data_IF_865459995956
#
_entry.id   IF_865459995956
#
_cell.length_a   1.000
_cell.length_b   1.000
_cell.length_c   1.000
_cell.angle_alpha   90.00
_cell.angle_beta   90.00
_cell.angle_gamma   90.00
#
_symmetry.space_group_name_H-M   'P 1'
#
loop_
_entity.id
_entity.type
_entity.pdbx_description
1 polymer ?
#
# COMPACT_ATOMS: atom_id res chain seq x y z
N UNK A 1 31.38 4.33 22.06
CA UNK A 1 29.67 4.66 22.32
C UNK A 1 29.00 5.31 21.28
N UNK A 2 27.84 4.70 20.56
CA UNK A 2 27.65 3.41 20.54
C UNK A 2 26.39 3.67 19.43
N UNK A 3 26.26 2.75 18.31
CA UNK A 3 25.14 2.45 17.72
C UNK A 3 24.87 3.41 16.35
N UNK A 4 25.50 3.49 15.69
CA UNK A 4 25.10 3.96 14.49
C UNK A 4 25.13 3.52 13.54
N UNK A 5 25.54 1.90 13.30
CA UNK A 5 25.80 0.59 12.39
C UNK A 5 24.60 -0.35 11.96
N UNK A 6 23.44 0.18 12.03
CA UNK A 6 22.92 -1.31 12.56
C UNK A 6 21.37 -0.84 12.03
N UNK A 7 20.44 0.14 10.32
CA UNK A 7 19.71 0.51 9.79
C UNK A 7 20.49 -0.17 8.00
N UNK A 8 20.86 -0.78 7.98
CA UNK A 8 20.96 -0.70 6.43
C UNK A 8 21.02 -2.22 6.23
N UNK A 9 20.62 -2.98 7.14
CA UNK A 9 20.50 -4.25 6.80
C UNK A 9 19.13 -4.84 6.52
N UNK A 10 18.10 -4.33 6.41
CA UNK A 10 16.62 -4.53 5.70
C UNK A 10 16.54 -4.63 4.32
N UNK A 11 16.91 -5.98 3.83
CA UNK A 11 16.65 -6.27 2.41
C UNK A 11 17.64 -6.70 1.69
N UNK A 12 18.71 -7.32 1.96
CA UNK A 12 19.23 -8.52 1.14
C UNK A 12 17.87 -9.64 1.45
N UNK A 13 17.37 -9.46 -0.16
CA UNK A 13 16.15 -10.76 -0.91
C UNK A 13 16.69 -10.34 -1.63
N UNK A 14 17.61 -11.26 -2.46
CA UNK A 14 17.98 -11.62 -4.21
C UNK A 14 17.05 -12.32 -4.39
N UNK A 15 16.03 -11.49 -5.48
CA UNK A 15 14.95 -12.23 -6.14
C UNK A 15 14.55 -13.83 -5.72
N UNK A 16 14.39 -14.11 -4.58
CA UNK A 16 13.31 -14.92 -4.44
C UNK A 16 12.18 -15.39 -5.68
N UNK A 17 12.12 -15.90 -6.45
CA UNK A 17 10.65 -16.30 -6.90
C UNK A 17 9.53 -16.23 -6.34
N UNK A 18 8.93 -15.07 -5.50
CA UNK A 18 7.98 -14.91 -4.43
C UNK A 18 7.12 -13.73 -4.89
N UNK A 19 6.04 -14.56 -5.23
CA UNK A 19 4.57 -14.13 -5.75
C UNK A 19 4.43 -13.17 -6.39
N UNK A 20 4.01 -13.33 -7.71
CA UNK A 20 3.24 -11.38 -8.60
C UNK A 20 3.12 -10.66 -7.76
N UNK A 21 2.18 -11.01 -6.67
CA UNK A 21 2.29 -9.81 -5.75
C UNK A 21 3.26 -8.85 -5.28
N UNK A 22 4.44 -9.50 -4.31
CA UNK A 22 5.21 -8.93 -3.66
C UNK A 22 6.29 -7.92 -5.05
N UNK A 23 6.87 -8.70 -6.25
CA UNK A 23 7.12 -7.60 -6.89
C UNK A 23 6.15 -6.56 -7.29
N UNK A 24 4.72 -6.73 -7.57
CA UNK A 24 4.41 -5.34 -7.90
C UNK A 24 3.93 -4.58 -7.02
N UNK A 25 3.77 -4.96 -5.32
CA UNK A 25 4.34 -4.34 -4.39
C UNK A 25 5.46 -3.28 -4.64
N UNK A 26 6.53 -3.89 -4.80
CA UNK A 26 7.53 -2.83 -4.77
C UNK A 26 7.86 -2.37 -6.03
N UNK A 27 7.22 -2.68 -7.21
CA UNK A 27 6.93 -1.38 -8.09
C UNK A 27 5.94 -0.76 -8.27
N UNK A 28 5.27 -0.58 -7.30
CA UNK A 28 4.22 0.45 -6.85
C UNK A 28 4.62 1.56 -5.81
N UNK A 29 5.56 0.57 -5.02
CA UNK A 29 6.42 1.53 -4.21
C UNK A 29 7.42 2.77 -5.13
N UNK A 30 7.60 1.95 -6.03
CA UNK A 30 8.96 2.84 -6.37
C UNK A 30 8.08 3.81 -7.42
N UNK A 31 7.19 3.46 -7.87
CA UNK A 31 6.76 4.47 -8.91
C UNK A 31 5.56 5.43 -8.04
N UNK A 32 5.29 5.46 -6.71
CA UNK A 32 4.94 6.37 -5.66
C UNK A 32 5.89 6.95 -4.97
N UNK A 33 7.53 6.86 -5.54
CA UNK A 33 8.41 7.78 -5.01
C UNK A 33 9.16 7.24 -3.41
N UNK A 34 8.95 5.72 -3.05
CA UNK A 34 9.10 5.50 -1.91
C UNK A 34 10.41 4.33 -2.56
N UNK A 35 11.09 3.99 -1.31
CA UNK A 35 12.14 2.98 -1.51
C UNK A 35 11.89 1.55 -0.79
N UNK A 36 12.50 0.57 -1.08
CA UNK A 36 12.44 -0.73 -0.66
C UNK A 36 12.66 -0.68 0.64
N UNK A 37 13.59 0.19 0.98
CA UNK A 37 14.30 -0.01 2.35
C UNK A 37 13.15 0.99 3.81
N UNK A 38 12.04 1.68 2.58
CA UNK A 38 10.92 1.72 3.74
C UNK A 38 10.29 0.78 4.36
N UNK A 39 9.64 1.59 5.69
CA UNK A 39 8.97 0.49 6.60
C UNK A 39 8.16 -0.24 5.78
N UNK A 40 7.66 -1.24 5.49
CA UNK A 40 6.64 -1.73 4.80
C UNK A 40 6.08 -3.05 5.89
N UNK A 41 4.96 -3.08 5.93
CA UNK A 41 4.01 -3.53 6.87
C UNK A 41 2.69 -4.37 6.20
N UNK A 42 2.82 -5.77 6.27
CA UNK A 42 1.83 -6.34 5.50
C UNK A 42 0.60 -6.60 6.51
N UNK A 43 -0.38 -5.94 6.10
CA UNK A 43 -1.88 -6.13 6.74
C UNK A 43 -1.99 -7.56 6.49
N UNK A 44 -3.08 -8.13 7.14
CA UNK A 44 -4.10 -9.08 6.51
C UNK A 44 -4.87 -9.23 5.08
N UNK A 45 -4.89 -8.14 4.22
CA UNK A 45 -5.49 -8.02 2.83
C UNK A 45 -4.76 -6.60 2.24
N UNK A 46 -4.16 -5.77 2.80
CA UNK A 46 -3.55 -4.59 2.64
C UNK A 46 -1.93 -3.95 3.00
N UNK A 47 -1.26 -3.49 1.93
CA UNK A 47 0.36 -3.30 2.44
C UNK A 47 0.24 -1.84 3.04
N UNK A 48 1.04 -1.27 4.13
CA UNK A 48 0.60 -0.36 4.55
C UNK A 48 2.54 0.03 4.84
N UNK A 49 2.90 1.44 4.23
CA UNK A 49 4.57 1.78 3.89
C UNK A 49 4.49 2.93 4.59
N UNK A 50 5.84 3.08 4.82
CA UNK A 50 6.17 4.28 5.75
C UNK A 50 5.51 4.77 6.99
N UNK A 51 4.97 4.14 7.88
CA UNK A 51 4.05 3.92 8.43
C UNK A 51 2.41 4.17 8.63
N UNK A 52 1.89 3.85 7.58
CA UNK A 52 0.61 3.86 7.51
C UNK A 52 1.17 5.05 6.19
N UNK A 53 1.44 6.07 5.70
CA UNK A 53 1.72 6.92 4.66
C UNK A 53 1.14 6.77 3.58
N UNK A 54 1.86 5.42 3.02
CA UNK A 54 1.43 5.15 1.80
C UNK A 54 0.31 3.72 1.96
N UNK A 55 -0.57 3.39 1.31
CA UNK A 55 -1.42 1.89 1.68
C UNK A 55 -1.28 1.68 0.45
N UNK A 56 -1.06 -0.27 -0.01
CA UNK A 56 -1.54 -0.65 -1.37
C UNK A 56 -1.93 -1.90 -1.00
N UNK A 57 -3.21 -2.19 -1.82
CA UNK A 57 -4.05 -3.31 -1.84
C UNK A 57 -3.94 -3.80 -3.20
N UNK A 58 -3.37 -5.16 -3.05
CA UNK A 58 -3.15 -5.84 -4.38
C UNK A 58 -4.07 -7.20 -4.29
N UNK A 59 -5.10 -7.30 -3.27
CA UNK A 59 -5.74 -8.47 -3.29
C UNK A 59 -7.39 -8.41 -3.23
N UNK A 60 -7.54 -7.65 -2.21
CA UNK A 60 -9.36 -6.86 -2.39
C UNK A 60 -9.56 -5.70 -1.31
N UNK A 61 -10.35 -5.27 -1.48
CA UNK A 61 -10.99 -3.86 -0.85
C UNK A 61 -12.17 -4.06 -0.34
N UNK A 62 -12.56 -4.15 0.95
CA UNK A 62 -13.77 -3.82 1.70
C UNK A 62 -13.99 -2.83 2.13
N UNK A 63 -15.43 -2.27 2.43
CA UNK A 63 -15.84 -1.26 2.78
C UNK A 63 -15.19 -1.22 4.79
N UNK A 64 -15.06 -2.22 5.22
CA UNK A 64 -14.57 -1.94 6.83
C UNK A 64 -13.36 -1.74 6.96
N UNK A 65 -12.62 -1.92 5.31
CA UNK A 65 -10.54 -2.15 5.21
C UNK A 65 -10.81 -0.93 4.49
N UNK A 66 -11.73 -0.09 4.07
CA UNK A 66 -11.73 1.27 3.20
C UNK A 66 -12.02 2.13 4.37
N UNK A 67 -12.67 2.32 5.66
CA UNK A 67 -12.81 2.59 6.51
C UNK A 67 -12.01 3.27 7.23
N UNK A 68 -11.17 1.83 7.69
CA UNK A 68 -9.80 2.12 8.71
C UNK A 68 -8.64 2.19 7.80
N UNK A 69 -8.73 2.08 6.53
CA UNK A 69 -7.75 3.03 5.68
C UNK A 69 -7.65 4.79 5.86
N UNK A 70 -8.81 5.12 5.44
CA UNK A 70 -9.61 6.36 5.99
C UNK A 70 -9.26 6.98 7.18
N UNK A 71 -9.68 6.30 8.37
CA UNK A 71 -9.27 6.52 9.44
C UNK A 71 -7.83 6.90 9.98
N UNK A 72 -6.88 5.88 8.87
CA UNK A 72 -5.35 5.98 9.37
C UNK A 72 -4.70 7.48 8.80
N UNK A 73 -6.01 8.12 7.82
CA UNK A 73 -5.39 9.18 6.91
C UNK A 73 -4.00 9.55 6.45
N UNK A 74 -4.03 8.14 5.09
CA UNK A 74 -2.52 8.07 4.21
C UNK A 74 -2.82 9.43 3.73
N UNK A 75 -1.24 9.36 3.06
CA UNK A 75 -1.24 10.50 1.95
C UNK A 75 -1.40 10.05 0.43
N UNK A 76 -1.35 8.71 0.56
CA UNK A 76 -1.53 8.00 -0.43
C UNK A 76 -2.18 6.37 -0.66
N UNK A 77 -2.91 6.23 -1.37
CA UNK A 77 -3.43 4.78 -1.58
C UNK A 77 -3.57 4.87 -3.04
N UNK A 78 -2.74 3.04 -3.21
CA UNK A 78 -2.86 2.31 -4.27
C UNK A 78 -3.21 1.54 -4.20
N UNK A 79 -4.17 1.10 -5.27
CA UNK A 79 -4.82 -0.45 -5.68
C UNK A 79 -5.34 -1.13 -6.85
N UNK A 80 -5.17 -2.09 -7.48
CA UNK A 80 -5.39 -2.54 -8.59
C UNK A 80 -6.99 -2.34 -9.15
N UNK A 81 -7.42 -1.96 -9.87
CA UNK A 81 -8.77 -1.82 -10.91
C UNK A 81 -9.58 -3.10 -10.51
N UNK A 82 -8.66 -4.14 -11.09
CA UNK A 82 -8.85 -5.31 -10.81
C UNK A 82 -9.85 -6.17 -9.44
N UNK A 83 -9.35 -5.65 -8.44
CA UNK A 83 -9.99 -5.97 -7.50
C UNK A 83 -11.29 -4.83 -6.86
N UNK A 84 -11.25 -4.11 -7.82
CA UNK A 84 -13.08 -3.77 -7.84
C UNK A 84 -13.74 -4.21 -8.79
N UNK A 85 -13.13 -5.51 -9.63
CA UNK A 85 -14.17 -6.27 -10.59
C UNK A 85 -15.59 -6.87 -10.46
N UNK A 86 -16.51 -6.64 -10.63
CA UNK A 86 -17.73 -6.88 -10.02
C UNK A 86 -18.45 -6.07 -8.89
N UNK A 87 -17.54 -4.79 -8.38
CA UNK A 87 -17.93 -4.31 -7.10
C UNK A 87 -18.16 -2.83 -7.79
N UNK A 88 -18.36 -2.55 -8.89
CA UNK A 88 -18.50 -0.66 -8.97
C UNK A 88 -19.01 -0.08 -8.11
N UNK A 89 -20.05 -0.02 -7.43
CA UNK A 89 -20.39 0.77 -5.75
C UNK A 89 -19.39 1.08 -5.00
N UNK A 90 -18.48 -0.55 -4.91
CA UNK A 90 -17.33 -0.29 -3.89
C UNK A 90 -16.44 0.77 -3.99
N UNK A 91 -16.11 0.53 -5.47
CA UNK A 91 -15.05 1.45 -6.14
C UNK A 91 -15.37 3.35 -6.42
N UNK A 92 -16.98 3.48 -6.40
CA UNK A 92 -17.19 4.85 -6.72
C UNK A 92 -17.25 5.45 -4.96
N UNK A 93 -17.62 4.74 -4.10
CA UNK A 93 -17.42 4.66 -2.95
C UNK A 93 -15.91 5.04 -2.09
N UNK A 94 -15.09 4.65 -2.31
CA UNK A 94 -13.64 4.24 -2.57
C UNK A 94 -13.32 5.83 -2.94
N UNK A 95 -13.42 6.30 -4.12
CA UNK A 95 -13.03 7.06 -4.84
C UNK A 95 -13.56 8.40 -4.04
N UNK A 96 -14.95 8.72 -3.71
CA UNK A 96 -15.44 9.60 -3.16
C UNK A 96 -14.99 9.61 -1.78
N UNK A 97 -15.03 8.62 -0.81
CA UNK A 97 -14.19 8.84 0.61
C UNK A 97 -13.25 8.98 0.80
N UNK A 98 -11.80 8.72 -0.23
CA UNK A 98 -10.60 9.01 -0.73
C UNK A 98 -10.55 10.64 -0.62
N UNK A 99 -10.91 10.90 -1.96
CA UNK A 99 -11.23 12.06 -2.01
C UNK A 99 -11.88 13.41 -0.86
N UNK A 100 -12.89 12.84 -0.41
CA UNK A 100 -13.55 13.96 0.70
C UNK A 100 -12.26 13.55 2.05
N UNK A 101 -11.51 12.84 2.30
CA UNK A 101 -10.11 12.46 3.13
C UNK A 101 -9.31 13.63 2.58
N UNK A 102 -9.22 13.94 1.44
CA UNK A 102 -8.18 14.59 0.58
C UNK A 102 -6.67 13.26 1.04
N UNK A 103 -6.96 12.31 0.70
CA UNK A 103 -6.25 11.01 0.05
C UNK A 103 -6.06 11.03 -1.34
N UNK A 104 -4.96 11.14 -1.74
CA UNK A 104 -4.49 10.95 -2.79
C UNK A 104 -4.50 9.57 -3.38
N UNK A 105 -5.36 9.05 -4.15
CA UNK A 105 -6.00 7.81 -4.54
C UNK A 105 -5.93 7.56 -5.78
N UNK A 106 -4.90 6.18 -6.25
CA UNK A 106 -4.54 5.96 -7.79
C UNK A 106 -4.61 4.39 -7.91
N UNK A 107 -5.54 4.03 -8.88
CA UNK A 107 -6.01 2.57 -9.29
C UNK A 107 -5.10 2.15 -10.65
N UNK A 108 -4.63 1.10 -10.71
CA UNK A 108 -3.70 0.51 -11.69
C UNK A 108 -4.40 -0.52 -12.54
#
# INVERSE_FOLDING_TARGET
EDNLETQLDAFTNPVREGSEKENMLYELMLKAGYLLTDKVEEKEKYYTVNDGELIIALEEMNVALIERIISAKPKKVITLDKIFTGNDQLKTNTVLQMRDAEIDFKTI
#
